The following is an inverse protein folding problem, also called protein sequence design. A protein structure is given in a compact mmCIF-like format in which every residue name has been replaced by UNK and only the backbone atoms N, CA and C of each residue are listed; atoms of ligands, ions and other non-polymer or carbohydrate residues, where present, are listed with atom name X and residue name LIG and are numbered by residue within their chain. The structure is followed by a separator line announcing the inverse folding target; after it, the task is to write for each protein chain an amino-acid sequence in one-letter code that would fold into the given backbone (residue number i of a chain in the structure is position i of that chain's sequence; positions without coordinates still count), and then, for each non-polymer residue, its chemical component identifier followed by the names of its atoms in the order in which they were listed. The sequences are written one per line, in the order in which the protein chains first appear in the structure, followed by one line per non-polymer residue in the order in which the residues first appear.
data_IF_290462944744
#
_entry.id   IF_290462944744
#
_cell.length_a   1.000
_cell.length_b   1.000
_cell.length_c   1.000
_cell.angle_alpha   90.00
_cell.angle_beta   90.00
_cell.angle_gamma   90.00
#
_symmetry.space_group_name_H-M   'P 1'
#
loop_
_entity.id
_entity.type
_entity.pdbx_description
1 polymer ?
#
# COMPACT_ATOMS: atom_id res chain seq x y z
N UNK A 1 -13.88 -7.62 -4.69
CA UNK A 1 -13.43 -6.01 -5.81
C UNK A 1 -13.16 -6.85 -7.20
N UNK A 2 -13.97 -8.24 -7.65
CA UNK A 2 -13.58 -8.39 -8.88
C UNK A 2 -14.23 -8.30 -10.42
N UNK A 3 -15.92 -8.12 -10.06
CA UNK A 3 -16.74 -8.30 -11.16
C UNK A 3 -16.98 -7.08 -12.36
N UNK A 4 -17.04 -5.63 -11.56
CA UNK A 4 -17.44 -4.40 -12.07
C UNK A 4 -15.94 -3.80 -12.40
N UNK A 5 -15.33 -3.73 -11.30
CA UNK A 5 -14.12 -2.93 -11.45
C UNK A 5 -12.73 -3.19 -12.43
N UNK A 6 -12.59 -4.30 -12.60
CA UNK A 6 -11.60 -5.06 -13.77
C UNK A 6 -11.87 -4.11 -15.05
N UNK A 7 -12.77 -4.41 -15.86
CA UNK A 7 -13.51 -3.60 -16.98
C UNK A 7 -13.44 -2.47 -16.87
N UNK A 8 -14.33 -1.32 -15.92
CA UNK A 8 -14.15 0.15 -15.66
C UNK A 8 -12.90 0.89 -15.86
N UNK A 9 -12.01 0.08 -14.99
CA UNK A 9 -10.23 0.07 -14.65
C UNK A 9 -9.73 0.56 -16.17
N UNK A 10 -9.89 0.26 -17.20
CA UNK A 10 -9.43 0.14 -18.61
C UNK A 10 -10.52 1.37 -18.99
N UNK A 11 -11.01 2.31 -18.71
CA UNK A 11 -11.67 3.32 -19.08
C UNK A 11 -11.06 4.61 -17.42
N UNK A 12 -10.94 4.34 -16.34
CA UNK A 12 -9.76 5.09 -15.91
C UNK A 12 -8.19 5.19 -15.79
N UNK A 13 -7.78 3.97 -16.36
CA UNK A 13 -6.17 4.72 -16.78
C UNK A 13 -6.05 4.82 -18.21
N UNK A 14 -6.60 5.90 -18.68
CA UNK A 14 -6.57 7.03 -20.13
C UNK A 14 -5.35 7.55 -20.15
N UNK A 15 -4.48 7.69 -20.98
CA UNK A 15 -3.84 9.24 -21.12
C UNK A 15 -4.10 10.40 -20.49
N UNK A 16 -5.33 10.55 -21.35
CA UNK A 16 -5.72 12.68 -21.41
C UNK A 16 -6.49 12.59 -20.12
N UNK A 17 -6.67 11.82 -19.01
CA UNK A 17 -6.95 12.39 -17.64
C UNK A 17 -6.33 11.24 -16.29
N UNK A 18 -6.40 10.10 -16.73
CA UNK A 18 -5.58 8.94 -15.61
C UNK A 18 -4.98 9.25 -15.38
N UNK A 19 -3.89 10.59 -15.09
CA UNK A 19 -3.01 11.01 -14.29
C UNK A 19 -3.62 11.69 -13.30
N UNK A 20 -4.91 12.57 -13.74
CA UNK A 20 -5.27 13.55 -12.65
C UNK A 20 -6.05 12.31 -11.47
N UNK A 21 -6.67 11.45 -12.11
CA UNK A 21 -7.43 10.11 -11.51
C UNK A 21 -6.90 9.95 -10.45
N UNK A 22 -5.24 9.47 -11.26
CA UNK A 22 -4.55 8.40 -10.31
C UNK A 22 -3.88 9.49 -9.02
N UNK A 23 -3.63 10.99 -9.67
CA UNK A 23 -3.52 11.55 -8.58
C UNK A 23 -4.15 12.41 -7.49
N UNK A 24 -5.82 11.73 -7.38
CA UNK A 24 -6.67 12.38 -6.59
C UNK A 24 -6.85 10.91 -5.85
N UNK A 25 -6.52 9.97 -6.11
CA UNK A 25 -6.95 8.48 -5.51
C UNK A 25 -5.16 8.03 -4.59
N UNK A 26 -4.54 8.69 -5.19
CA UNK A 26 -2.85 8.67 -4.12
C UNK A 26 -3.26 9.73 -3.34
N UNK A 27 -3.92 10.80 -3.26
CA UNK A 27 -3.97 11.31 -1.80
C UNK A 27 -4.87 10.86 -0.94
N UNK A 28 -5.88 10.49 -1.51
CA UNK A 28 -6.83 9.76 -0.21
C UNK A 28 -6.04 8.81 0.33
N UNK A 29 -5.00 8.16 0.18
CA UNK A 29 -4.28 7.11 0.62
C UNK A 29 -3.65 7.77 2.42
N UNK A 30 -3.38 8.64 2.43
CA UNK A 30 -3.34 9.69 3.37
C UNK A 30 -4.29 10.04 4.35
N UNK A 31 -5.34 9.66 4.72
CA UNK A 31 -6.51 9.90 5.51
C UNK A 31 -6.41 10.84 6.81
N UNK A 32 -5.33 10.72 7.74
CA UNK A 32 -5.12 11.14 8.68
C UNK A 32 -3.39 12.36 8.81
N UNK A 33 -3.10 11.89 8.48
CA UNK A 33 -1.87 13.08 8.90
C UNK A 33 -0.83 12.93 7.74
N UNK A 34 -1.08 13.39 6.41
CA UNK A 34 -0.67 13.59 5.34
C UNK A 34 1.04 14.09 5.26
N UNK A 35 1.79 13.65 4.94
CA UNK A 35 3.17 14.92 5.00
C UNK A 35 2.99 16.43 4.15
N UNK A 36 3.78 17.29 4.79
CA UNK A 36 4.07 18.28 4.62
C UNK A 36 4.14 18.51 2.88
N UNK A 37 5.16 18.09 2.51
CA UNK A 37 5.46 17.86 0.90
C UNK A 37 4.80 16.86 0.35
N UNK A 38 2.89 17.05 0.25
CA UNK A 38 2.60 15.07 -0.20
C UNK A 38 1.77 16.23 -1.54
N UNK A 39 1.80 17.31 -1.63
CA UNK A 39 1.22 18.08 -2.87
C UNK A 39 2.22 18.57 -3.87
N UNK A 40 3.77 18.50 -3.10
CA UNK A 40 4.71 18.59 -4.41
C UNK A 40 4.39 17.05 -4.77
N UNK A 41 5.14 15.93 -4.24
CA UNK A 41 5.14 14.83 -4.27
C UNK A 41 4.03 14.09 -5.53
N UNK A 42 2.67 14.48 -5.27
CA UNK A 42 1.62 14.65 -6.26
C UNK A 42 2.06 14.83 -7.12
N UNK A 43 2.29 16.13 -7.98
CA UNK A 43 2.72 17.50 -8.89
C UNK A 43 3.74 16.11 -9.66
N UNK A 44 5.14 15.77 -8.80
CA UNK A 44 6.04 15.52 -9.17
C UNK A 44 5.39 13.69 -10.40
N UNK A 45 4.99 13.03 -9.53
CA UNK A 45 3.73 12.18 -9.67
C UNK A 45 3.41 11.76 -10.73
N UNK A 46 1.79 12.80 -10.75
CA UNK A 46 1.39 12.96 -12.42
C UNK A 46 1.94 13.62 -13.24
N UNK A 47 3.15 14.67 -13.02
CA UNK A 47 4.06 14.97 -14.17
C UNK A 47 4.68 13.77 -15.03
N UNK A 48 5.21 13.03 -14.03
CA UNK A 48 5.86 11.41 -14.11
C UNK A 48 4.79 10.59 -15.18
N UNK A 49 3.54 10.87 -14.89
CA UNK A 49 3.20 9.34 -15.21
C UNK A 49 1.98 10.61 -16.49
N UNK A 50 2.24 11.50 -16.59
CA UNK A 50 2.10 12.07 -18.22
C UNK A 50 3.52 12.29 -19.20
N UNK A 51 4.15 11.99 -18.88
CA UNK A 51 5.75 11.97 -19.95
C UNK A 51 5.82 10.79 -20.73
N UNK A 52 5.35 9.83 -20.75
CA UNK A 52 4.67 8.66 -21.51
C UNK A 52 3.28 8.81 -21.22
N UNK A 53 2.80 8.21 -22.65
CA UNK A 53 1.15 7.71 -22.66
C UNK A 53 1.00 6.11 -22.13
N UNK A 54 2.21 5.54 -21.88
CA UNK A 54 2.26 4.33 -21.73
C UNK A 54 2.45 4.23 -19.79
N UNK A 55 2.61 4.91 -19.44
CA UNK A 55 3.07 5.27 -17.95
C UNK A 55 1.65 5.17 -17.43
N UNK A 56 0.68 5.74 -17.22
CA UNK A 56 -0.55 5.72 -16.77
C UNK A 56 -1.51 4.30 -17.21
N UNK A 57 -0.78 3.65 -18.15
CA UNK A 57 -1.70 2.50 -19.00
C UNK A 57 -0.75 1.34 -17.94
N UNK A 58 0.17 1.30 -17.35
CA UNK A 58 1.25 0.59 -16.85
C UNK A 58 0.32 0.25 -15.14
N UNK A 59 0.22 1.76 -14.70
CA UNK A 59 -0.45 1.98 -13.54
C UNK A 59 -1.55 1.04 -13.44
N UNK A 60 -2.60 0.83 -14.51
CA UNK A 60 -3.87 0.27 -15.03
C UNK A 60 -3.48 -1.45 -15.24
N UNK A 61 -1.92 -1.45 -15.79
CA UNK A 61 -2.14 -2.99 -15.35
C UNK A 61 -1.78 -3.96 -14.44
N UNK A 62 -0.91 -2.75 -13.77
CA UNK A 62 -0.33 -3.22 -12.22
C UNK A 62 -1.54 -3.78 -11.55
N UNK A 63 -2.64 -2.49 -11.58
CA UNK A 63 -3.58 -2.57 -10.67
C UNK A 63 -4.42 -3.96 -10.66
N UNK A 64 -4.72 -4.76 -12.32
CA UNK A 64 -4.95 -6.02 -12.89
C UNK A 64 -4.65 -6.77 -12.34
N UNK A 65 -3.26 -6.64 -11.86
CA UNK A 65 -2.43 -7.93 -12.19
C UNK A 65 -2.76 -8.51 -10.75
N UNK A 66 -2.53 -10.07 -10.84
CA UNK A 66 -3.13 -11.07 -9.85
C UNK A 66 -2.06 -11.08 -8.68
N UNK A 67 -2.60 -11.03 -7.63
CA UNK A 67 -1.70 -11.08 -6.15
C UNK A 67 -1.26 -12.52 -5.32
N UNK A 68 -1.33 -13.95 -6.29
CA UNK A 68 -0.74 -14.59 -5.94
C UNK A 68 0.56 -14.96 -5.45
N UNK A 69 1.41 -14.63 -6.69
CA UNK A 69 2.88 -14.54 -6.12
C UNK A 69 3.07 -13.62 -4.99
N UNK A 70 2.33 -12.63 -4.45
CA UNK A 70 2.32 -12.26 -3.37
C UNK A 70 2.29 -12.60 -2.40
N UNK A 71 0.59 -13.50 -2.35
CA UNK A 71 0.74 -14.58 -1.50
C UNK A 71 1.49 -15.35 -0.98
N UNK A 72 2.00 -16.03 -2.04
CA UNK A 72 2.91 -17.37 -2.07
C UNK A 72 4.37 -16.83 -1.57
N UNK A 73 4.75 -15.55 -1.95
CA UNK A 73 6.10 -14.96 -1.24
C UNK A 73 6.08 -14.79 0.24
N UNK A 74 4.87 -14.47 0.58
CA UNK A 74 4.23 -13.93 2.10
C UNK A 74 4.23 -15.70 2.83
N UNK A 75 4.13 -16.20 2.71
CA UNK A 75 3.76 -17.79 3.03
C UNK A 75 5.62 -18.63 3.00
N UNK A 76 6.14 -18.11 1.84
CA UNK A 76 7.68 -18.53 2.14
C UNK A 76 8.45 -17.75 3.02
N UNK A 77 7.99 -16.42 2.87
CA UNK A 77 8.41 -15.58 4.81
C UNK A 77 8.21 -16.48 5.15
N UNK A 78 7.06 -16.96 5.49
CA UNK A 78 6.56 -18.14 7.18
C UNK A 78 7.63 -19.12 7.33
N UNK A 79 7.93 -19.66 6.12
CA UNK A 79 8.92 -20.77 6.82
C UNK A 79 10.13 -20.08 7.20
N UNK A 80 10.82 -19.08 7.00
CA UNK A 80 11.92 -18.42 7.24
C UNK A 80 11.74 -17.88 8.87
N UNK A 81 12.01 -18.58 9.76
CA UNK A 81 11.42 -18.62 11.05
C UNK A 81 12.96 -17.87 11.83
N UNK A 82 13.98 -17.63 11.30
CA UNK A 82 14.99 -16.70 11.84
C UNK A 82 14.69 -15.50 11.34
N UNK A 83 14.37 -15.38 10.44
CA UNK A 83 14.44 -13.82 10.35
C UNK A 83 13.21 -13.05 11.08
N UNK A 84 14.02 -11.84 11.26
CA UNK A 84 12.83 -11.18 12.08
C UNK A 84 12.00 -10.28 11.19
N UNK A 85 10.99 -10.16 11.27
CA UNK A 85 9.57 -9.86 10.39
C UNK A 85 8.55 -8.79 11.31
N UNK A 86 8.87 -7.56 10.82
CA UNK A 86 7.41 -6.91 11.38
C UNK A 86 6.74 -6.15 9.93
N UNK A 87 5.17 -6.23 10.62
CA UNK A 87 4.44 -5.33 9.65
C UNK A 87 3.77 -4.13 10.06
N UNK A 88 3.24 -3.61 9.45
CA UNK A 88 2.98 -2.28 9.81
C UNK A 88 1.52 -1.97 9.41
N UNK A 89 0.25 -2.18 10.04
CA UNK A 89 -1.35 -2.03 9.17
C UNK A 89 -1.82 -0.94 9.96
N UNK A 90 -2.12 0.26 9.00
CA UNK A 90 -2.81 1.35 9.24
C UNK A 90 -4.31 1.05 9.54
N UNK A 91 -4.60 1.28 10.52
CA UNK A 91 -6.37 1.65 10.80
C UNK A 91 -7.10 2.27 10.03
N UNK A 92 -6.97 3.13 9.13
CA UNK A 92 -7.61 3.97 8.37
C UNK A 92 -7.32 3.92 7.41
N UNK A 93 -6.32 2.54 6.42
CA UNK A 93 -6.14 2.15 5.25
C UNK A 93 -7.56 2.37 4.75
N UNK A 94 -7.77 2.91 3.66
CA UNK A 94 -9.07 2.89 2.60
C UNK A 94 -9.08 1.45 1.85
N UNK A 95 -7.99 0.80 1.94
CA UNK A 95 -7.51 -0.35 1.02
C UNK A 95 -8.00 -1.19 1.56
N UNK A 96 -7.83 -1.65 2.74
CA UNK A 96 -8.67 -2.24 3.62
C UNK A 96 -10.21 -2.58 3.64
N UNK A 97 -10.96 -3.51 2.94
CA UNK A 97 -11.88 -3.91 2.87
C UNK A 97 -12.59 -4.70 4.31
N UNK A 98 -11.83 -5.21 4.79
CA UNK A 98 -11.78 -6.07 5.96
C UNK A 98 -10.18 -6.62 6.89
N UNK A 99 -10.06 -5.32 7.66
CA UNK A 99 -8.83 -5.27 8.34
C UNK A 99 -8.33 -6.52 9.09
N UNK A 100 -9.47 -6.79 9.87
CA UNK A 100 -9.23 -8.36 11.03
C UNK A 100 -9.06 -8.92 10.01
N UNK A 101 -9.71 -9.55 9.00
CA UNK A 101 -9.39 -10.84 8.38
C UNK A 101 -7.72 -11.02 7.07
N UNK A 102 -7.43 -9.88 7.14
CA UNK A 102 -6.10 -9.59 6.54
C UNK A 102 -5.11 -9.94 7.50
N UNK A 103 -5.31 -9.12 8.90
CA UNK A 103 -4.33 -9.15 9.73
C UNK A 103 -4.11 -11.12 10.18
N UNK A 104 -5.84 -11.44 10.62
CA UNK A 104 -5.50 -13.18 10.42
C UNK A 104 -5.38 -13.90 9.38
N UNK A 105 -4.94 -13.23 8.34
CA UNK A 105 -4.32 -14.30 6.96
C UNK A 105 -2.70 -13.82 7.30
N UNK A 106 -2.16 -12.55 7.05
CA UNK A 106 -1.05 -12.58 7.79
C UNK A 106 -0.76 -13.56 8.81
N UNK A 107 -1.10 -12.81 9.88
CA UNK A 107 -0.88 -14.21 11.20
C UNK A 107 -0.36 -15.22 11.09
N UNK A 108 -1.59 -16.16 10.42
CA UNK A 108 -1.35 -17.44 9.62
C UNK A 108 -0.44 -17.65 8.93
N UNK A 109 0.04 -16.88 7.80
CA UNK A 109 0.95 -16.86 7.24
C UNK A 109 2.12 -16.82 7.57
N UNK A 110 2.77 -16.14 8.39
CA UNK A 110 4.33 -15.75 9.33
C UNK A 110 3.87 -15.24 10.86
N UNK A 111 3.91 -16.91 11.44
CA UNK A 111 2.93 -17.17 12.76
C UNK A 111 4.58 -16.31 13.75
N UNK A 112 5.51 -15.91 13.12
CA UNK A 112 6.84 -15.60 14.04
C UNK A 112 6.65 -13.86 13.70
N UNK A 113 5.81 -13.20 12.82
CA UNK A 113 6.03 -11.83 12.42
C UNK A 113 5.22 -10.93 13.66
N UNK A 114 6.33 -9.83 14.48
CA UNK A 114 5.38 -8.83 14.79
C UNK A 114 4.62 -7.90 14.26
N UNK A 115 3.42 -8.06 14.40
CA UNK A 115 2.67 -6.98 13.57
C UNK A 115 2.42 -5.52 14.60
N UNK A 116 2.01 -4.04 14.15
CA UNK A 116 1.77 -3.30 14.77
C UNK A 116 0.46 -2.73 13.76
N UNK A 117 -0.44 -2.36 14.66
CA UNK A 117 -1.40 -2.03 14.23
C UNK A 117 -1.56 0.00 14.51
N UNK A 118 -1.49 0.25 13.76
CA UNK A 118 -1.40 1.71 13.50
C UNK A 118 -2.88 2.76 13.80
N UNK A 119 -2.90 3.16 14.81
CA UNK A 119 -4.42 3.93 15.32
C UNK A 119 -4.89 4.88 14.11
N UNK A 120 -3.79 5.84 14.09
CA UNK A 120 -3.41 6.68 13.13
C UNK A 120 -3.22 6.71 11.44
N UNK A 121 -2.88 5.76 11.79
CA UNK A 121 -2.45 5.32 10.01
C UNK A 121 -3.13 5.00 9.00
N UNK A 122 -2.98 5.14 8.09
CA UNK A 122 -3.96 5.45 6.44
C UNK A 122 -2.98 3.83 5.89
N UNK A 123 -2.52 4.30 4.39
CA UNK A 123 -1.86 3.49 3.41
C UNK A 123 -0.48 3.35 3.47
N UNK A 124 -0.02 4.52 3.83
CA UNK A 124 1.64 4.74 3.83
C UNK A 124 1.40 5.10 5.48
N UNK A 125 1.73 4.11 6.64
CA UNK A 125 1.57 4.65 8.24
C UNK A 125 3.43 4.84 8.46
N UNK A 126 3.97 4.77 7.47
CA UNK A 126 5.72 5.05 8.07
C UNK A 126 6.12 6.72 7.67
N UNK A 127 5.07 7.18 6.81
CA UNK A 127 4.79 8.36 6.56
C UNK A 127 3.92 9.41 7.16
N UNK A 128 3.05 8.67 7.75
CA UNK A 128 1.71 9.29 8.34
C UNK A 128 1.90 9.67 9.85
N UNK A 129 2.79 8.55 10.35
CA UNK A 129 3.24 8.07 12.23
C UNK A 129 4.73 7.83 12.05
N UNK A 130 5.54 8.75 11.25
CA UNK A 130 7.07 8.37 11.27
C UNK A 130 7.64 8.13 12.46
N UNK A 131 7.58 8.31 13.50
CA UNK A 131 8.05 8.37 14.49
C UNK A 131 7.64 6.79 15.75
N UNK A 132 6.74 6.60 15.43
CA UNK A 132 5.87 5.43 15.76
C UNK A 132 6.76 4.33 14.87
N UNK A 133 6.82 3.89 14.06
CA UNK A 133 7.51 3.28 13.00
C UNK A 133 8.63 3.21 13.09
N UNK A 134 8.84 4.42 13.10
CA UNK A 134 11.14 4.23 13.32
C UNK A 134 10.95 3.29 14.55
N UNK A 135 10.72 3.61 15.93
CA UNK A 135 10.74 3.14 17.13
C UNK A 135 10.70 1.83 17.08
N UNK A 136 9.56 1.44 16.35
CA UNK A 136 9.20 -0.38 16.53
C UNK A 136 10.24 -1.00 15.52
N UNK A 137 10.68 -0.40 14.45
CA UNK A 137 11.77 -0.90 13.41
C UNK A 137 13.11 -0.83 14.75
N UNK A 138 13.57 0.43 14.99
CA UNK A 138 14.58 0.42 15.90
C UNK A 138 14.33 -0.91 17.22
N UNK A 139 13.07 -1.17 18.04
CA UNK A 139 13.02 -2.50 18.91
C UNK A 139 13.36 -3.62 18.12
N UNK A 140 13.05 -4.20 16.88
CA UNK A 140 13.66 -5.60 16.12
C UNK A 140 14.80 -5.68 16.35
N UNK A 141 15.45 -4.07 15.93
CA UNK A 141 17.11 -4.50 14.97
C UNK A 141 17.82 -4.57 16.49
N UNK A 142 17.37 -4.33 18.07
CA UNK A 142 17.80 -4.50 18.81
C UNK A 142 18.14 -5.26 19.97
N UNK A 143 16.86 -6.63 19.17
CA UNK A 143 16.55 -7.63 20.39
C UNK A 143 17.22 -8.86 19.25
#
# INVERSE_FOLDING_TARGET
MESWFRPLSHLLFRPLYGAWLWALYYRSLYPVNPPDDLDEEVEILKSHLKTQKDNIINVGRYIRSPKVEVAAAVEDLGKITSLPVIAFFGLKDPDYSDLDAELKWFTEAVPHAQHVEVENGGHYPHLEEPELVAKKIAAVLTG
#
